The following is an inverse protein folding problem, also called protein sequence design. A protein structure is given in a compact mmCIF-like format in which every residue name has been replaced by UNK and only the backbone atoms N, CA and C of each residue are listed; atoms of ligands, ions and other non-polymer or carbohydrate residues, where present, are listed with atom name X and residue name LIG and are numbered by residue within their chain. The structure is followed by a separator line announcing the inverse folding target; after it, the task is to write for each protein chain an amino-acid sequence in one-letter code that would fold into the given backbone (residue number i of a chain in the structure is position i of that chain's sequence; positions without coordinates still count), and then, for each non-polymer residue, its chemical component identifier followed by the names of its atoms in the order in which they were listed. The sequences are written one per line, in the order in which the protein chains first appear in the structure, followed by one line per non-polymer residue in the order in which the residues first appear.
data_IF_850231297230
#
_entry.id   IF_850231297230
#
_cell.length_a   1.000
_cell.length_b   1.000
_cell.length_c   1.000
_cell.angle_alpha   90.00
_cell.angle_beta   90.00
_cell.angle_gamma   90.00
#
_symmetry.space_group_name_H-M   'P 1'
#
loop_
_entity.id
_entity.type
_entity.pdbx_description
1 polymer ?
#
# COMPACT_ATOMS: atom_id res chain seq x y z
N UNK A 1 -63.84 -20.83 18.26
CA UNK A 1 -64.69 -19.73 18.91
C UNK A 1 -66.39 -20.43 18.10
N UNK A 2 -66.55 -20.95 17.43
CA UNK A 2 -67.95 -21.48 17.17
C UNK A 2 -68.52 -22.21 17.98
N UNK A 3 -67.63 -22.86 19.01
CA UNK A 3 -68.52 -23.70 20.07
C UNK A 3 -68.28 -22.46 21.24
N UNK A 4 -68.03 -21.89 21.52
CA UNK A 4 -68.36 -20.60 22.48
C UNK A 4 -69.46 -19.67 22.31
N UNK A 5 -69.65 -19.95 20.87
CA UNK A 5 -70.91 -19.19 20.66
C UNK A 5 -72.54 -20.16 20.93
N UNK A 6 -72.35 -21.45 20.66
CA UNK A 6 -73.17 -22.28 20.88
C UNK A 6 -73.39 -22.97 22.58
N UNK A 7 -71.99 -22.14 23.27
CA UNK A 7 -71.95 -22.12 24.53
C UNK A 7 -72.76 -21.54 25.13
N UNK A 8 -72.63 -20.11 24.97
CA UNK A 8 -73.28 -19.09 25.70
C UNK A 8 -74.87 -19.03 25.22
N UNK A 9 -75.54 -18.89 24.06
CA UNK A 9 -76.64 -19.80 23.51
C UNK A 9 -77.13 -20.81 24.52
N UNK A 10 -76.40 -21.60 24.75
CA UNK A 10 -77.15 -23.10 25.50
C UNK A 10 -77.06 -22.22 27.06
N UNK A 11 -76.44 -21.27 27.98
CA UNK A 11 -76.55 -21.01 29.05
C UNK A 11 -77.87 -19.73 28.90
N UNK A 12 -78.01 -18.68 28.05
CA UNK A 12 -78.80 -17.67 27.88
C UNK A 12 -80.10 -18.50 27.18
N UNK A 13 -80.27 -19.33 26.79
CA UNK A 13 -81.61 -20.39 26.10
C UNK A 13 -82.75 -20.37 27.30
N UNK A 14 -82.99 -20.85 28.43
CA UNK A 14 -83.92 -20.85 29.07
C UNK A 14 -84.22 -19.13 29.74
N UNK A 15 -83.43 -18.51 29.56
CA UNK A 15 -83.91 -17.08 29.73
C UNK A 15 -84.85 -16.74 28.20
N UNK A 16 -84.37 -16.86 27.37
CA UNK A 16 -84.77 -16.38 26.14
C UNK A 16 -86.03 -16.63 25.98
N UNK A 17 -86.88 -15.69 26.20
CA UNK A 17 -88.54 -15.63 25.75
C UNK A 17 -89.34 -15.48 24.04
N UNK A 18 -88.73 -14.79 23.71
CA UNK A 18 -88.68 -14.50 21.96
C UNK A 18 -87.71 -14.85 21.21
N UNK A 19 -87.88 -15.29 19.83
CA UNK A 19 -87.40 -16.05 18.97
C UNK A 19 -86.40 -15.17 18.40
N UNK A 20 -86.77 -13.49 18.24
CA UNK A 20 -86.02 -12.49 17.91
C UNK A 20 -84.59 -12.15 18.45
N UNK A 21 -84.44 -12.68 19.92
CA UNK A 21 -83.43 -12.35 20.34
C UNK A 21 -82.12 -13.35 20.31
N UNK A 22 -82.48 -14.63 19.71
CA UNK A 22 -82.08 -15.65 18.82
C UNK A 22 -81.13 -15.13 18.25
N UNK A 23 -82.06 -14.03 17.35
CA UNK A 23 -81.26 -14.39 15.98
C UNK A 23 -80.55 -12.44 16.18
N UNK A 24 -80.98 -11.64 17.25
CA UNK A 24 -79.99 -10.34 17.51
C UNK A 24 -78.37 -11.11 18.29
N UNK A 25 -78.53 -11.96 18.96
CA UNK A 25 -76.83 -12.43 19.50
C UNK A 25 -76.03 -12.96 18.04
N UNK A 26 -76.68 -13.70 17.37
CA UNK A 26 -75.87 -14.57 16.19
C UNK A 26 -75.59 -13.53 15.45
N UNK A 27 -76.66 -11.76 14.80
CA UNK A 27 -75.97 -10.92 14.12
C UNK A 27 -75.00 -10.16 14.93
N UNK A 28 -74.84 -9.84 16.06
CA UNK A 28 -73.69 -9.29 17.13
C UNK A 28 -72.61 -9.69 17.04
N UNK A 29 -72.62 -10.92 17.21
CA UNK A 29 -71.61 -11.96 17.35
C UNK A 29 -70.89 -11.71 15.60
N UNK A 30 -71.91 -12.39 14.58
CA UNK A 30 -71.33 -11.79 13.09
C UNK A 30 -71.01 -10.48 12.76
N UNK A 31 -71.44 -9.37 13.13
CA UNK A 31 -70.80 -7.84 13.14
C UNK A 31 -69.72 -7.77 13.76
N UNK A 32 -69.36 -8.73 14.78
CA UNK A 32 -67.96 -8.22 15.89
C UNK A 32 -67.13 -9.59 14.65
N UNK A 33 -67.22 -10.36 14.08
CA UNK A 33 -66.19 -11.12 13.05
C UNK A 33 -66.16 -10.38 11.90
N UNK A 34 -67.05 -9.66 11.44
CA UNK A 34 -66.67 -8.70 10.34
C UNK A 34 -66.30 -7.51 10.90
N UNK A 35 -66.00 -6.90 11.83
CA UNK A 35 -64.75 -6.41 12.41
C UNK A 35 -63.75 -7.22 12.72
N UNK A 36 -63.24 -7.85 13.56
CA UNK A 36 -62.18 -8.70 13.39
C UNK A 36 -61.40 -8.96 12.27
N UNK A 37 -62.48 -9.36 11.08
CA UNK A 37 -61.91 -9.98 9.91
C UNK A 37 -61.38 -8.44 9.07
N UNK A 38 -62.19 -7.37 8.84
CA UNK A 38 -61.43 -6.09 8.57
C UNK A 38 -60.33 -6.08 9.56
N UNK A 39 -60.41 -5.87 10.46
CA UNK A 39 -58.77 -5.39 11.53
C UNK A 39 -57.82 -6.27 10.71
N UNK A 40 -58.27 -7.51 10.47
CA UNK A 40 -56.92 -8.33 10.30
C UNK A 40 -56.91 -8.16 8.82
N UNK A 41 -57.77 -7.77 8.16
CA UNK A 41 -56.95 -7.59 6.87
C UNK A 41 -56.62 -6.02 6.04
N UNK A 42 -56.90 -5.39 7.30
CA UNK A 42 -55.95 -4.17 7.69
C UNK A 42 -54.52 -4.24 8.01
N UNK A 43 -54.35 -4.89 9.06
CA UNK A 43 -53.13 -5.08 9.52
C UNK A 43 -51.79 -6.10 8.50
N UNK A 44 -52.39 -6.59 7.51
CA UNK A 44 -51.87 -7.45 6.45
C UNK A 44 -51.32 -6.39 5.88
N UNK A 45 -52.30 -5.33 5.23
CA UNK A 45 -52.30 -4.78 4.05
C UNK A 45 -50.84 -3.43 4.87
N UNK A 46 -51.25 -3.24 6.17
CA UNK A 46 -49.90 -2.50 6.66
C UNK A 46 -48.78 -3.23 6.64
N UNK A 47 -48.83 -4.41 6.99
CA UNK A 47 -47.57 -5.21 7.00
C UNK A 47 -47.09 -5.33 5.82
N UNK A 48 -48.00 -5.27 4.72
CA UNK A 48 -47.25 -5.44 3.46
C UNK A 48 -46.69 -4.16 2.95
N UNK A 49 -47.52 -3.15 3.09
CA UNK A 49 -46.82 -2.01 3.08
C UNK A 49 -45.33 -1.74 3.57
N UNK A 50 -45.82 -1.89 4.76
CA UNK A 50 -43.86 -1.71 5.97
C UNK A 50 -43.09 -3.13 4.79
N UNK A 51 -43.11 -4.22 4.21
CA UNK A 51 -42.21 -4.61 4.22
C UNK A 51 -41.70 -4.56 2.79
N UNK A 52 -42.71 -3.64 1.93
CA UNK A 52 -42.44 -3.13 0.65
C UNK A 52 -41.44 -1.97 1.03
N UNK A 53 -41.83 -0.79 2.10
CA UNK A 53 -40.53 -0.24 2.35
C UNK A 53 -39.20 -0.66 2.89
N UNK A 54 -39.37 -1.59 3.76
CA UNK A 54 -38.11 -2.02 4.01
C UNK A 54 -37.16 -3.11 3.26
N UNK A 55 -38.21 -3.14 2.14
CA UNK A 55 -36.82 -4.13 1.06
C UNK A 55 -36.92 -2.70 0.23
N UNK A 56 -37.14 -1.51 -0.17
CA UNK A 56 -36.95 -0.37 -0.48
C UNK A 56 -35.81 0.04 -0.12
N UNK A 57 -35.75 0.18 1.09
CA UNK A 57 -34.57 0.47 2.09
C UNK A 57 -33.41 -0.15 1.95
N UNK A 58 -33.21 -1.71 2.06
CA UNK A 58 -32.48 -2.76 1.78
C UNK A 58 -32.20 -2.39 0.38
N UNK A 59 -32.67 -1.76 -0.30
CA UNK A 59 -31.95 -2.04 -2.01
C UNK A 59 -30.94 -0.68 -1.96
N UNK A 60 -31.86 0.49 -1.53
CA UNK A 60 -31.13 1.56 -1.24
C UNK A 60 -29.83 1.54 -0.58
N UNK A 61 -29.45 0.92 0.73
CA UNK A 61 -28.29 0.12 1.21
C UNK A 61 -26.83 -0.77 0.60
N UNK A 62 -28.11 -1.56 -0.31
CA UNK A 62 -27.06 -2.58 -1.08
C UNK A 62 -26.73 -1.67 -2.42
N UNK A 63 -27.47 -0.44 -2.93
CA UNK A 63 -26.48 0.21 -3.65
C UNK A 63 -25.56 1.31 -2.87
N UNK A 64 -25.79 2.14 -1.59
CA UNK A 64 -24.94 2.22 -1.26
C UNK A 64 -23.52 1.91 -0.84
N UNK A 65 -23.67 0.67 -0.42
CA UNK A 65 -22.41 0.12 -0.07
C UNK A 65 -22.09 -0.58 -1.24
N UNK A 66 -22.12 -0.87 -2.41
CA UNK A 66 -21.76 -1.18 -3.94
C UNK A 66 -20.78 0.13 -4.43
N UNK A 67 -21.68 1.70 -4.15
CA UNK A 67 -20.86 2.59 -4.24
C UNK A 67 -19.66 2.94 -3.50
N UNK A 68 -19.51 2.80 -2.29
CA UNK A 68 -18.65 2.84 -1.33
C UNK A 68 -17.46 1.80 -1.58
N UNK A 69 -17.74 0.48 -1.86
CA UNK A 69 -16.97 -0.52 -2.69
C UNK A 69 -15.89 0.10 -3.77
N UNK A 70 -16.58 0.54 -4.89
CA UNK A 70 -16.25 0.85 -5.76
C UNK A 70 -15.24 2.26 -6.07
N UNK A 71 -15.52 3.15 -4.80
CA UNK A 71 -14.92 4.39 -4.30
C UNK A 71 -13.89 3.77 -3.53
N UNK A 72 -13.96 3.17 -2.47
CA UNK A 72 -12.54 2.61 -2.27
C UNK A 72 -11.54 1.91 -2.97
N UNK A 73 -12.08 0.88 -3.68
CA UNK A 73 -10.88 0.22 -4.43
C UNK A 73 -10.65 1.42 -5.92
N UNK A 74 -11.10 2.41 -6.34
CA UNK A 74 -10.05 3.52 -7.12
C UNK A 74 -9.52 4.33 -6.27
N UNK A 75 -9.74 4.58 -4.79
CA UNK A 75 -8.69 5.25 -3.63
C UNK A 75 -7.68 4.28 -3.47
N UNK A 76 -7.94 2.90 -3.47
CA UNK A 76 -6.78 2.00 -3.25
C UNK A 76 -5.50 2.40 -4.42
N UNK A 77 -6.69 2.40 -5.70
CA UNK A 77 -5.69 2.42 -6.76
C UNK A 77 -4.91 4.12 -6.60
N UNK A 78 -5.61 5.35 -6.65
CA UNK A 78 -4.86 6.54 -6.40
C UNK A 78 -4.18 6.53 -5.57
N UNK A 79 -3.53 5.96 -4.71
CA UNK A 79 -3.04 5.55 -3.61
C UNK A 79 -1.42 5.01 -4.16
N UNK A 80 -1.94 3.69 -4.73
CA UNK A 80 -0.88 3.06 -5.45
C UNK A 80 -0.08 3.51 -6.70
N UNK A 81 -0.83 4.70 -7.55
CA UNK A 81 -0.15 5.13 -8.54
C UNK A 81 0.69 6.51 -7.68
N UNK A 82 0.06 7.17 -6.59
CA UNK A 82 0.90 8.47 -5.82
C UNK A 82 2.37 8.03 -5.19
N UNK A 83 2.22 6.48 -5.12
CA UNK A 83 3.34 5.88 -3.99
C UNK A 83 4.43 5.11 -5.25
N UNK A 84 4.01 5.21 -6.46
CA UNK A 84 4.74 4.96 -7.43
C UNK A 84 5.59 6.27 -8.21
N UNK A 85 4.65 6.88 -8.28
CA UNK A 85 4.92 8.81 -7.98
C UNK A 85 6.48 8.99 -7.33
N UNK A 86 6.03 9.35 -6.10
CA UNK A 86 7.02 9.48 -4.90
C UNK A 86 8.15 8.66 -5.27
N UNK A 87 8.14 7.73 -5.55
CA UNK A 87 9.38 6.61 -5.82
C UNK A 87 9.86 7.11 -6.69
N UNK A 88 9.34 7.40 -7.81
CA UNK A 88 10.09 7.45 -8.93
C UNK A 88 10.71 9.32 -9.01
N UNK A 89 9.78 9.77 -8.65
CA UNK A 89 10.47 11.26 -7.66
C UNK A 89 11.91 11.06 -7.33
N UNK A 90 11.66 10.34 -6.14
CA UNK A 90 12.87 9.96 -5.01
C UNK A 90 14.06 9.69 -5.88
N UNK A 91 14.03 8.63 -6.84
CA UNK A 91 15.26 7.92 -8.04
C UNK A 91 15.95 9.42 -7.93
N UNK A 92 14.34 10.20 -9.13
CA UNK A 92 15.26 11.17 -10.16
C UNK A 92 15.67 12.57 -9.37
N UNK A 93 15.23 12.54 -8.12
CA UNK A 93 16.14 13.47 -6.93
C UNK A 93 17.50 12.83 -7.07
N UNK A 94 17.64 11.57 -6.55
CA UNK A 94 18.72 10.74 -5.56
C UNK A 94 19.83 10.78 -7.36
N UNK A 95 19.26 10.18 -8.24
CA UNK A 95 20.35 10.53 -9.44
C UNK A 95 20.80 12.28 -9.78
N UNK A 96 20.05 13.22 -9.85
CA UNK A 96 20.84 14.83 -10.07
C UNK A 96 21.39 14.97 -9.18
N UNK A 97 21.73 14.73 -7.82
CA UNK A 97 21.99 14.72 -6.75
C UNK A 97 23.38 14.04 -6.73
N UNK A 98 23.11 12.60 -7.01
CA UNK A 98 24.54 12.00 -7.53
C UNK A 98 25.37 12.86 -8.50
N UNK A 99 24.82 13.09 -9.89
CA UNK A 99 25.40 13.79 -10.68
C UNK A 99 25.97 15.36 -10.50
N UNK A 100 25.54 16.05 -9.92
CA UNK A 100 26.35 17.26 -9.56
C UNK A 100 27.51 17.03 -8.70
N UNK A 101 27.31 16.19 -7.55
CA UNK A 101 28.39 15.55 -6.64
C UNK A 101 29.60 15.14 -7.87
N UNK A 102 28.92 14.43 -8.61
CA UNK A 102 30.38 13.78 -10.07
C UNK A 102 31.15 15.33 -10.50
N UNK A 103 30.31 16.00 -11.07
CA UNK A 103 30.71 17.10 -11.51
C UNK A 103 31.55 17.67 -10.74
N UNK A 104 31.55 18.27 -9.31
CA UNK A 104 31.83 18.95 -8.24
C UNK A 104 33.14 18.50 -7.86
N UNK A 105 33.08 16.73 -8.25
CA UNK A 105 34.30 16.02 -8.13
C UNK A 105 35.61 15.99 -9.32
N UNK A 106 34.92 16.30 -10.33
CA UNK A 106 35.66 16.38 -11.75
C UNK A 106 36.26 17.81 -11.79
N UNK A 107 35.64 18.52 -11.54
CA UNK A 107 36.35 20.40 -11.08
C UNK A 107 37.14 20.05 -10.10
N UNK A 108 37.23 19.70 -8.89
CA UNK A 108 38.13 19.96 -8.13
C UNK A 108 39.35 18.32 -8.49
N UNK A 109 39.34 17.80 -8.72
CA UNK A 109 40.18 16.90 -9.62
C UNK A 109 41.09 17.68 -10.83
N UNK A 110 40.57 18.78 -11.51
CA UNK A 110 41.45 19.30 -12.35
C UNK A 110 42.46 20.69 -11.99
N UNK A 111 42.28 21.06 -10.46
CA UNK A 111 43.30 21.96 -9.94
C UNK A 111 44.15 21.26 -9.32
N UNK A 112 43.75 19.82 -8.67
CA UNK A 112 44.65 19.35 -7.63
C UNK A 112 46.07 18.64 -8.70
N UNK A 113 46.04 18.76 -9.79
CA UNK A 113 46.97 18.21 -10.62
C UNK A 113 48.54 18.71 -10.24
N UNK A 114 49.52 18.03 -9.58
CA UNK A 114 50.85 18.87 -9.30
C UNK A 114 51.52 19.10 -10.33
N UNK A 115 51.76 20.68 -10.38
CA UNK A 115 51.96 21.11 -11.53
C UNK A 115 53.95 21.03 -11.40
N UNK A 116 54.78 20.70 -12.52
CA UNK A 116 55.99 20.67 -12.47
C UNK A 116 56.50 22.04 -12.21
N UNK A 117 57.78 21.82 -11.68
CA UNK A 117 58.88 23.35 -11.05
C UNK A 117 58.81 23.78 -12.30
N UNK A 118 58.68 25.27 -12.29
CA UNK A 118 58.80 25.87 -13.41
C UNK A 118 60.19 26.33 -13.41
N UNK A 119 60.77 26.62 -12.78
CA UNK A 119 62.15 27.35 -12.83
C UNK A 119 62.81 26.79 -11.17
N UNK A 120 64.65 26.64 -11.36
CA UNK A 120 65.36 25.92 -10.51
C UNK A 120 65.97 27.20 -10.62
N UNK A 121 66.71 27.72 -9.32
CA UNK A 121 68.13 28.33 -9.20
C UNK A 121 69.53 27.75 -9.21
N UNK A 122 70.20 27.97 -10.16
CA UNK A 122 71.47 27.95 -10.34
C UNK A 122 72.54 28.61 -9.90
N UNK A 123 73.22 28.28 -9.13
CA UNK A 123 74.40 28.66 -9.07
C UNK A 123 75.92 28.97 -9.60
N UNK A 124 76.04 30.04 -10.01
CA UNK A 124 76.92 30.41 -11.24
C UNK A 124 78.54 30.35 -10.41
N UNK A 125 79.73 30.19 -11.10
CA UNK A 125 81.12 30.23 -10.58
C UNK A 125 81.32 31.30 -9.76
N UNK A 126 80.92 32.76 -10.42
CA UNK A 126 80.64 33.94 -9.55
C UNK A 126 80.46 34.17 -8.52
N UNK A 127 79.45 32.96 -7.69
CA UNK A 127 78.44 33.00 -6.82
C UNK A 127 76.89 33.75 -6.78
N UNK A 128 76.83 34.10 -7.87
CA UNK A 128 75.65 34.73 -8.56
C UNK A 128 74.98 33.90 -8.78
N UNK A 129 73.29 33.92 -8.54
CA UNK A 129 72.09 33.02 -8.57
C UNK A 129 71.79 33.24 -9.63
N UNK A 130 71.05 32.52 -10.99
CA UNK A 130 70.27 32.46 -11.93
C UNK A 130 69.22 31.50 -11.76
N UNK A 131 67.70 31.96 -11.76
CA UNK A 131 66.58 31.16 -12.58
C UNK A 131 67.05 30.43 -13.73
N UNK A 132 66.77 29.36 -14.05
CA UNK A 132 66.43 28.51 -15.15
C UNK A 132 65.41 27.79 -14.99
N UNK A 133 64.86 26.84 -16.37
CA UNK A 133 63.68 26.34 -16.61
C UNK A 133 64.24 24.92 -16.43
N UNK A 134 64.21 23.71 -15.38
CA UNK A 134 64.10 22.54 -16.00
C UNK A 134 64.47 21.73 -17.26
N UNK A 135 65.34 21.01 -17.86
CA UNK A 135 65.35 20.29 -18.78
C UNK A 135 64.54 19.22 -19.16
N UNK A 136 64.12 18.62 -18.07
CA UNK A 136 63.01 17.66 -17.66
C UNK A 136 61.99 18.09 -16.97
N UNK A 137 60.63 17.56 -16.72
CA UNK A 137 59.98 17.77 -15.89
C UNK A 137 60.40 17.19 -14.75
N UNK A 138 60.48 17.94 -13.51
CA UNK A 138 61.16 17.75 -12.43
C UNK A 138 59.53 17.92 -11.41
N UNK A 139 59.77 17.17 -10.14
CA UNK A 139 58.66 16.98 -9.14
C UNK A 139 59.06 17.46 -7.84
N UNK A 140 59.01 17.87 -6.95
CA UNK A 140 59.51 17.98 -5.70
C UNK A 140 59.38 16.41 -4.57
N UNK A 141 60.88 16.32 -3.78
CA UNK A 141 60.70 15.05 -3.32
C UNK A 141 59.20 15.35 -2.48
N UNK A 142 58.59 15.89 -1.91
CA UNK A 142 57.53 15.57 -0.97
C UNK A 142 56.40 15.28 -2.01
N UNK A 143 56.05 15.48 -3.08
CA UNK A 143 55.15 15.01 -3.94
C UNK A 143 55.58 13.73 -4.33
N UNK A 144 56.69 13.06 -4.32
CA UNK A 144 56.48 11.77 -4.54
C UNK A 144 56.27 10.85 -3.37
N UNK A 145 56.83 11.38 -2.57
CA UNK A 145 56.00 10.83 -1.18
C UNK A 145 54.87 10.52 -1.10
N UNK A 146 53.85 11.70 -0.93
CA UNK A 146 52.69 11.76 -1.11
C UNK A 146 51.78 10.46 -1.62
N UNK A 147 52.34 10.94 -3.15
CA UNK A 147 51.70 10.00 -4.70
C UNK A 147 52.54 8.23 -3.68
N UNK A 148 53.37 8.64 -3.26
CA UNK A 148 53.47 6.54 -2.79
C UNK A 148 52.81 6.32 -1.94
N UNK A 149 51.91 7.27 -0.92
CA UNK A 149 51.11 6.96 0.41
C UNK A 149 50.03 6.73 -0.45
N UNK A 150 49.58 7.65 -1.80
CA UNK A 150 48.22 7.71 -2.34
C UNK A 150 48.43 6.64 -3.67
N UNK A 151 49.41 5.96 -4.02
CA UNK A 151 48.88 4.61 -4.43
C UNK A 151 48.77 3.28 -3.77
N UNK A 152 49.16 3.07 -2.25
CA UNK A 152 49.04 2.35 -1.58
C UNK A 152 47.28 2.47 -1.39
N UNK A 153 47.06 3.73 -0.75
CA UNK A 153 45.67 4.20 -0.68
C UNK A 153 44.69 3.39 -1.58
N UNK A 154 45.20 3.77 -3.22
CA UNK A 154 44.16 3.68 -4.31
C UNK A 154 44.05 2.46 -4.68
N UNK A 155 45.24 1.38 -4.38
CA UNK A 155 45.54 0.27 -4.29
C UNK A 155 44.40 -0.70 -3.39
N UNK A 156 44.34 -0.10 -1.97
CA UNK A 156 43.77 -0.60 -0.72
C UNK A 156 41.97 -0.20 -1.66
N UNK A 157 41.80 0.44 -2.07
CA UNK A 157 40.74 1.00 -2.46
C UNK A 157 40.06 0.23 -3.79
N UNK A 158 41.18 0.25 -4.48
CA UNK A 158 40.76 -0.87 -5.83
C UNK A 158 40.01 -2.23 -5.54
N UNK A 159 40.88 -2.59 -4.53
CA UNK A 159 40.62 -4.36 -3.77
C UNK A 159 39.23 -4.27 -2.99
N UNK A 160 39.02 -2.92 -2.29
CA UNK A 160 37.76 -3.45 -1.69
C UNK A 160 36.34 -2.72 -2.72
N UNK A 161 37.04 -2.00 -3.53
CA UNK A 161 35.66 -1.87 -5.15
C UNK A 161 35.69 -3.48 -5.39
N UNK A 162 37.00 -4.12 -5.95
CA UNK A 162 36.21 -5.19 -5.79
C UNK A 162 35.52 -6.20 -5.54
N UNK A 163 35.87 -6.31 -3.93
CA UNK A 163 35.18 -7.09 -2.90
C UNK A 163 33.81 -6.45 -3.23
N UNK A 164 33.55 -5.02 -3.37
CA UNK A 164 32.14 -5.37 -3.20
C UNK A 164 31.79 -5.27 -4.71
N UNK A 165 31.82 -5.19 -5.57
CA UNK A 165 31.32 -5.84 -7.26
C UNK A 165 31.18 -7.34 -7.14
N UNK A 166 32.21 -7.80 -6.24
CA UNK A 166 31.79 -9.57 -6.10
C UNK A 166 30.59 -9.37 -5.02
N UNK A 167 30.42 -8.50 -4.29
CA UNK A 167 29.12 -8.89 -3.16
C UNK A 167 28.25 -8.63 -3.90
N UNK A 168 28.15 -7.63 -4.74
CA UNK A 168 27.04 -6.82 -5.39
C UNK A 168 26.65 -8.06 -6.70
N UNK A 169 27.56 -8.69 -7.07
CA UNK A 169 27.29 -9.52 -8.17
C UNK A 169 26.33 -11.20 -8.05
N UNK A 170 26.85 -11.51 -6.37
CA UNK A 170 25.99 -12.36 -5.21
C UNK A 170 24.95 -12.21 -5.13
N UNK A 171 24.42 -10.99 -4.83
CA UNK A 171 23.53 -10.07 -4.11
C UNK A 171 21.96 -9.76 -5.52
N UNK A 172 22.86 -9.80 -6.37
CA UNK A 172 21.82 -9.70 -7.78
C UNK A 172 21.24 -11.46 -8.00
N UNK A 173 22.09 -12.05 -7.73
CA UNK A 173 21.83 -13.76 -8.14
C UNK A 173 20.78 -14.29 -7.06
N UNK A 174 21.57 -13.71 -5.87
CA UNK A 174 20.18 -14.10 -4.41
C UNK A 174 18.91 -13.55 -5.05
N UNK A 175 18.76 -12.44 -5.74
CA UNK A 175 17.66 -11.53 -5.85
C UNK A 175 16.94 -12.05 -6.90
N UNK A 176 17.58 -12.79 -7.79
CA UNK A 176 17.11 -13.43 -9.34
C UNK A 176 16.27 -14.65 -8.56
N UNK A 177 16.94 -15.32 -7.63
CA UNK A 177 16.63 -16.74 -7.43
C UNK A 177 15.35 -16.41 -5.99
N UNK A 178 15.40 -15.33 -5.39
CA UNK A 178 14.12 -15.01 -4.68
C UNK A 178 13.10 -14.67 -5.36
N UNK A 179 13.62 -13.86 -6.64
CA UNK A 179 12.00 -13.51 -7.80
C UNK A 179 11.49 -14.86 -8.37
N UNK A 180 12.78 -15.71 -8.73
CA UNK A 180 12.05 -17.04 -9.35
C UNK A 180 11.23 -17.98 -8.19
N UNK A 181 11.65 -18.01 -7.55
CA UNK A 181 11.11 -18.87 -5.80
C UNK A 181 9.63 -18.23 -5.53
N UNK A 182 9.58 -16.73 -5.87
CA UNK A 182 7.83 -15.72 -5.37
C UNK A 182 7.04 -16.33 -6.59
N UNK A 183 7.71 -16.13 -7.68
CA UNK A 183 6.96 -16.62 -8.97
C UNK A 183 6.48 -18.06 -9.19
N UNK A 184 7.50 -18.77 -8.85
CA UNK A 184 7.08 -19.98 -8.94
C UNK A 184 6.31 -20.54 -7.51
N UNK A 185 5.94 -19.72 -6.27
CA UNK A 185 5.06 -19.68 -5.60
C UNK A 185 3.52 -19.34 -5.80
N UNK A 186 3.69 -18.05 -6.21
CA UNK A 186 2.44 -17.21 -6.96
C UNK A 186 1.80 -18.20 -8.15
N UNK A 187 2.37 -18.65 -8.39
CA UNK A 187 1.91 -19.63 -9.63
C UNK A 187 1.84 -21.13 -9.46
N UNK A 188 1.76 -21.29 -7.77
CA UNK A 188 1.55 -23.14 -7.07
C UNK A 188 2.27 -23.86 -7.48
N UNK A 189 3.55 -23.66 -7.99
CA UNK A 189 4.43 -24.38 -8.07
C UNK A 189 5.65 -25.06 -7.00
N UNK A 190 5.27 -24.46 -5.44
CA UNK A 190 6.17 -24.66 -4.64
C UNK A 190 5.04 -24.36 -3.34
N UNK A 191 4.99 -25.81 -2.47
CA UNK A 191 4.13 -25.56 -1.42
C UNK A 191 5.27 -25.06 -0.47
N UNK A 192 4.34 -23.98 0.86
CA UNK A 192 5.30 -23.84 1.80
C UNK A 192 6.33 -24.83 2.57
N UNK A 193 7.01 -24.61 2.36
CA UNK A 193 7.70 -25.78 3.69
C UNK A 193 7.42 -24.99 5.44
N UNK A 194 6.47 -25.88 5.27
CA UNK A 194 6.10 -25.73 6.99
C UNK A 194 6.81 -26.04 7.43
N UNK A 195 7.52 -25.25 8.60
CA UNK A 195 8.53 -24.85 9.58
C UNK A 195 8.66 -26.14 10.18
N UNK A 196 9.90 -26.94 10.14
CA UNK A 196 10.22 -27.76 11.14
C UNK A 196 11.78 -27.73 11.32
N UNK A 197 11.84 -26.97 12.34
CA UNK A 197 13.19 -26.87 13.20
C UNK A 197 13.35 -25.98 13.93
N UNK A 198 12.81 -26.05 15.50
CA UNK A 198 12.42 -25.80 16.14
C UNK A 198 12.79 -26.93 17.67
N UNK A 199 13.52 -28.09 17.40
CA UNK A 199 13.64 -28.88 18.64
C UNK A 199 14.91 -29.26 19.08
#
# INVERSE_FOLDING_TARGET
MNDSIFQEFIQKAPDIKEKWEIVRLFEEERQKFQEELQAYENEIAQARSALKALRSELMEAKNHLKDLENRHQNKKEEIKTLQQELFTHKVQRDLVLKQKNREERLEQDEELLPQPVSFVEIYLKDRSVAKARPAKRFFGDQLYRKYRVLLRENKALKDRIFELDLENSTLKIELRDIKTKEFLRANGYLEEESSKGDQ
#
